data_IF_982099028956
#
_entry.id   IF_982099028956
#
_cell.length_a   1.000
_cell.length_b   1.000
_cell.length_c   1.000
_cell.angle_alpha   90.00
_cell.angle_beta   90.00
_cell.angle_gamma   90.00
#
_symmetry.space_group_name_H-M   'P 1'
#
loop_
_entity.id
_entity.type
_entity.pdbx_description
1 polymer ?
#
# COMPACT_ATOMS: atom_id res chain seq x y z
N UNK A 1 40.48 37.43 -10.72
CA UNK A 1 40.68 36.57 -10.14
C UNK A 1 38.95 36.05 -9.41
N UNK A 2 38.11 37.01 -9.05
CA UNK A 2 37.17 37.53 -8.51
C UNK A 2 36.13 36.93 -9.47
N UNK A 3 36.18 36.23 -10.94
CA UNK A 3 34.98 35.61 -11.60
C UNK A 3 34.56 34.59 -11.84
N UNK A 4 36.02 33.15 -11.67
CA UNK A 4 36.08 32.38 -11.12
C UNK A 4 35.23 32.12 -9.50
N UNK A 5 35.05 32.88 -9.04
CA UNK A 5 34.25 32.39 -7.77
C UNK A 5 32.99 31.93 -8.18
N UNK A 6 32.48 33.55 -8.90
CA UNK A 6 30.55 33.12 -9.21
C UNK A 6 30.52 32.06 -9.89
N UNK A 7 31.07 31.16 -10.76
CA UNK A 7 30.46 30.06 -11.25
C UNK A 7 30.85 29.30 -10.54
N UNK A 8 31.33 29.07 -9.34
CA UNK A 8 31.02 27.53 -8.69
C UNK A 8 30.24 27.79 -7.63
N UNK A 9 29.25 28.93 -7.37
CA UNK A 9 28.77 28.98 -6.58
C UNK A 9 26.87 28.45 -7.31
N UNK A 10 27.19 28.36 -8.80
CA UNK A 10 26.12 27.67 -9.72
C UNK A 10 25.87 26.00 -9.33
N UNK A 11 26.90 25.67 -9.21
CA UNK A 11 26.55 24.04 -9.09
C UNK A 11 26.11 23.42 -7.63
N UNK A 12 24.73 23.84 -7.22
CA UNK A 12 24.23 23.82 -5.85
C UNK A 12 23.25 22.69 -6.56
N UNK A 13 23.77 21.76 -8.07
CA UNK A 13 22.78 20.99 -8.11
C UNK A 13 21.76 20.56 -7.09
N UNK A 14 20.08 21.01 -6.82
CA UNK A 14 19.25 20.26 -6.43
C UNK A 14 19.10 18.73 -6.50
N UNK A 15 20.18 18.38 -5.70
CA UNK A 15 19.67 16.94 -5.83
C UNK A 15 18.61 16.24 -5.08
N UNK A 16 17.34 16.44 -6.31
CA UNK A 16 16.00 16.12 -6.08
C UNK A 16 16.39 14.36 -5.65
N UNK A 17 16.53 14.84 -4.66
CA UNK A 17 16.20 13.70 -3.44
C UNK A 17 14.61 13.40 -4.04
N UNK A 18 13.99 11.85 -4.33
CA UNK A 18 12.67 11.31 -4.50
C UNK A 18 12.90 10.93 -3.15
N UNK A 19 11.05 11.37 -2.42
CA UNK A 19 10.60 11.18 -1.34
C UNK A 19 9.68 10.10 -1.25
N UNK A 20 9.58 9.08 -0.64
CA UNK A 20 8.16 8.79 -0.74
C UNK A 20 7.17 9.47 -0.25
N UNK A 21 5.90 8.86 -1.31
CA UNK A 21 4.88 9.04 -0.73
C UNK A 21 3.67 8.30 -0.02
N UNK A 22 3.34 8.79 1.33
CA UNK A 22 2.05 8.17 2.48
C UNK A 22 1.66 8.08 2.17
N UNK A 23 0.50 7.72 2.46
CA UNK A 23 -0.94 7.83 2.90
C UNK A 23 -1.56 7.43 4.12
N UNK A 24 -2.12 7.73 5.22
CA UNK A 24 -2.70 7.55 6.30
C UNK A 24 -3.80 7.93 6.90
N UNK A 25 -4.60 7.02 7.05
CA UNK A 25 -5.97 7.39 7.48
C UNK A 25 -6.07 6.92 8.81
N UNK A 26 -6.49 7.79 10.01
CA UNK A 26 -6.35 6.96 11.53
C UNK A 26 -8.22 6.86 12.22
N UNK A 27 -8.64 5.83 11.67
CA UNK A 27 -10.06 5.70 12.36
C UNK A 27 -10.23 4.87 13.66
N UNK A 28 -8.99 4.65 14.81
CA UNK A 28 -9.18 4.62 16.01
C UNK A 28 -8.95 5.85 16.74
N UNK A 29 -9.96 5.97 18.25
CA UNK A 29 -10.91 4.81 18.32
C UNK A 29 -11.94 4.55 17.33
N UNK A 30 -12.69 5.00 16.94
CA UNK A 30 -13.95 5.76 16.57
C UNK A 30 -14.61 4.10 16.04
N UNK A 31 -13.60 3.05 15.66
CA UNK A 31 -13.97 2.15 15.01
C UNK A 31 -14.08 2.13 13.60
N UNK A 32 -13.44 3.27 12.89
CA UNK A 32 -13.50 3.10 11.55
C UNK A 32 -12.00 2.58 10.61
N UNK A 33 -12.06 2.91 9.44
CA UNK A 33 -11.10 2.30 8.78
C UNK A 33 -9.41 2.98 9.52
N UNK A 34 -8.26 1.98 9.57
CA UNK A 34 -7.50 2.81 10.50
C UNK A 34 -5.83 2.10 9.45
N UNK A 35 -5.17 2.26 8.69
CA UNK A 35 -4.28 2.40 7.68
C UNK A 35 -3.54 3.05 7.57
N UNK A 36 -2.25 2.74 7.11
CA UNK A 36 -1.07 3.67 6.45
C UNK A 36 -0.67 2.75 5.38
N UNK A 37 -0.11 3.23 4.06
CA UNK A 37 0.61 2.82 3.40
C UNK A 37 1.83 4.25 3.03
N UNK A 38 2.54 3.47 2.26
CA UNK A 38 3.86 4.16 1.50
C UNK A 38 4.67 3.78 0.30
N UNK A 39 4.56 4.36 -0.40
CA UNK A 39 5.46 3.88 -1.94
C UNK A 39 6.17 4.75 -2.27
N UNK A 40 7.43 3.79 -2.93
CA UNK A 40 8.14 4.46 -3.52
C UNK A 40 8.57 3.79 -5.13
N UNK A 41 8.98 4.51 -5.99
CA UNK A 41 9.58 4.08 -7.50
C UNK A 41 10.86 3.77 -7.97
N UNK A 42 10.99 2.77 -8.07
CA UNK A 42 12.62 2.56 -9.28
C UNK A 42 12.19 2.22 -10.35
N UNK A 43 13.22 3.28 -10.79
CA UNK A 43 13.45 3.27 -12.57
C UNK A 43 14.73 1.75 -12.73
N UNK A 44 14.12 0.80 -13.25
CA UNK A 44 14.61 0.03 -13.98
C UNK A 44 15.58 0.31 -15.09
N UNK A 45 16.34 0.47 -15.34
CA UNK A 45 17.18 0.81 -16.42
C UNK A 45 17.66 -0.36 -17.61
N UNK A 46 17.08 -1.84 -17.22
CA UNK A 46 17.13 -2.85 -17.69
C UNK A 46 16.36 -2.89 -18.67
N UNK A 47 15.31 -2.89 -18.19
CA UNK A 47 13.71 -2.95 -18.47
C UNK A 47 12.87 -1.67 -19.25
N UNK A 48 13.56 -0.39 -18.54
CA UNK A 48 12.86 0.99 -18.59
C UNK A 48 11.62 1.22 -17.79
N UNK A 49 11.10 0.27 -17.33
CA UNK A 49 9.84 -0.17 -16.24
C UNK A 49 10.34 0.27 -14.67
N UNK A 50 9.06 0.69 -14.60
CA UNK A 50 9.41 0.96 -12.75
C UNK A 50 8.65 0.32 -12.01
N UNK A 51 9.82 -0.06 -11.37
CA UNK A 51 9.48 -1.01 -10.18
C UNK A 51 8.51 -0.51 -8.84
N UNK A 52 7.37 -0.78 -8.29
CA UNK A 52 6.51 -0.28 -7.11
C UNK A 52 7.25 -0.62 -6.05
N UNK A 53 7.43 -0.37 -5.01
CA UNK A 53 7.70 -0.31 -3.42
C UNK A 53 6.96 0.01 -1.97
N UNK A 54 6.06 -1.19 -1.96
CA UNK A 54 4.91 -0.70 -1.20
C UNK A 54 5.24 -1.52 0.35
N UNK A 55 5.00 -0.49 1.47
CA UNK A 55 4.48 -0.62 2.67
C UNK A 55 3.06 -0.64 2.71
N UNK A 56 2.58 -1.72 3.43
CA UNK A 56 1.08 -1.29 3.84
C UNK A 56 1.24 -2.11 5.24
N UNK A 57 0.39 -0.90 6.05
CA UNK A 57 0.02 -1.61 7.38
C UNK A 57 -1.23 -0.95 8.36
N UNK A 58 -1.84 -1.57 8.89
CA UNK A 58 -3.20 -1.62 9.69
C UNK A 58 -2.88 -1.43 10.37
N UNK A 59 -3.92 -1.46 12.23
CA UNK A 59 -4.38 -1.28 13.50
C UNK A 59 -5.04 -2.07 13.47
N UNK A 60 -5.56 -3.16 14.41
CA UNK A 60 -6.29 -3.57 14.22
C UNK A 60 -6.51 -4.08 16.45
N UNK A 61 -7.89 -4.51 16.65
CA UNK A 61 -7.80 -4.84 18.32
C UNK A 61 -7.18 -6.10 18.15
N UNK A 62 -7.02 -6.70 19.38
CA UNK A 62 -7.01 -7.98 19.97
C UNK A 62 -8.51 -8.40 19.89
N UNK A 63 -8.45 -9.67 19.53
CA UNK A 63 -10.02 -10.66 19.56
C UNK A 63 -10.61 -11.31 20.40
N UNK A 64 -9.66 -11.03 21.61
CA UNK A 64 -9.79 -11.71 22.54
C UNK A 64 -10.61 -13.20 22.72
N UNK A 65 -10.10 -13.88 22.02
CA UNK A 65 -10.62 -15.37 21.06
C UNK A 65 -11.46 -15.33 20.49
N UNK A 66 -12.34 -14.23 19.86
CA UNK A 66 -13.59 -14.00 18.61
C UNK A 66 -12.54 -13.95 17.61
N UNK A 67 -12.65 -14.63 16.75
CA UNK A 67 -11.80 -14.74 15.66
C UNK A 67 -11.61 -13.01 14.86
N UNK A 68 -10.63 -12.73 14.57
CA UNK A 68 -10.43 -11.59 13.86
C UNK A 68 -11.18 -11.09 12.82
N UNK A 69 -12.38 -10.36 12.72
CA UNK A 69 -13.19 -10.04 11.97
C UNK A 69 -12.65 -8.86 11.03
N UNK A 70 -12.40 -9.22 9.46
CA UNK A 70 -12.47 -8.50 8.10
C UNK A 70 -10.98 -8.10 7.94
N UNK A 71 -10.60 -6.86 6.47
CA UNK A 71 -9.82 -6.92 6.09
C UNK A 71 -9.78 -5.42 5.54
N UNK A 72 -8.38 -5.00 5.29
CA UNK A 72 -8.89 -3.81 4.84
C UNK A 72 -7.69 -3.70 3.17
N UNK A 73 -8.09 -3.09 2.38
CA UNK A 73 -7.43 -2.83 0.65
C UNK A 73 -7.12 -1.76 0.76
N UNK A 74 -6.10 -1.51 -0.70
CA UNK A 74 -5.67 -0.57 -0.88
C UNK A 74 -5.26 -1.09 -2.54
N UNK A 75 -5.69 -0.19 -3.82
CA UNK A 75 -5.65 0.10 -5.23
C UNK A 75 -4.80 0.94 -5.80
N UNK A 76 -4.46 0.45 -6.65
CA UNK A 76 -3.72 1.79 -7.68
C UNK A 76 -4.54 1.80 -8.97
N UNK A 77 -4.97 2.81 -8.76
CA UNK A 77 -6.35 2.90 -10.08
C UNK A 77 -7.60 3.25 -9.30
N UNK A 78 -8.47 4.22 -10.10
CA UNK A 78 -9.41 4.98 -9.68
C UNK A 78 -10.89 4.47 -9.27
N UNK A 79 -10.72 2.96 -9.28
CA UNK A 79 -12.13 2.31 -9.11
C UNK A 79 -11.74 0.44 -8.91
N UNK A 80 -12.28 -0.09 -8.43
CA UNK A 80 -11.52 -1.65 -8.56
C UNK A 80 -11.10 -2.50 -9.77
N UNK A 81 -12.06 -1.77 -10.59
CA UNK A 81 -11.90 -2.59 -12.25
C UNK A 81 -10.62 -2.02 -12.62
N UNK A 82 -9.74 -2.70 -13.16
CA UNK A 82 -8.53 -2.17 -13.68
C UNK A 82 -7.69 -2.40 -12.46
N UNK A 83 -7.85 -1.81 -11.09
CA UNK A 83 -6.65 -1.58 -10.21
C UNK A 83 -5.66 -3.13 -9.88
N UNK A 84 -4.88 -2.79 -9.26
CA UNK A 84 -3.93 -3.74 -8.61
C UNK A 84 -4.01 -3.85 -7.48
N UNK A 85 -4.51 -4.60 -6.43
CA UNK A 85 -5.19 -4.20 -5.43
C UNK A 85 -4.32 -5.13 -4.35
N UNK A 86 -4.24 -5.00 -2.98
CA UNK A 86 -3.49 -5.18 -1.94
C UNK A 86 -4.51 -5.74 -0.80
N UNK A 87 -4.94 -6.92 -0.64
CA UNK A 87 -5.63 -6.75 0.82
C UNK A 87 -5.51 -8.14 1.72
N UNK A 88 -5.18 -6.90 3.01
CA UNK A 88 -4.64 -7.57 4.06
C UNK A 88 -5.23 -7.71 5.01
N UNK A 89 -5.38 -8.53 5.76
CA UNK A 89 -6.04 -9.59 7.18
C UNK A 89 -5.29 -10.64 7.55
N UNK A 90 -5.94 -11.29 8.48
CA UNK A 90 -5.34 -12.24 9.80
C UNK A 90 -6.01 -11.89 11.42
N UNK A 91 -5.20 -12.38 12.25
CA UNK A 91 -5.84 -12.48 13.43
C UNK A 91 -4.05 -12.53 14.12
N UNK A 92 -3.79 -11.54 15.12
CA UNK A 92 -2.54 -11.43 15.76
C UNK A 92 -2.63 -12.55 16.75
N UNK A 93 -3.69 -12.87 17.24
CA UNK A 93 -4.34 -13.70 18.26
C UNK A 93 -4.72 -15.36 17.95
N UNK A 94 -4.72 -15.73 16.65
CA UNK A 94 -4.84 -16.90 15.87
C UNK A 94 -4.24 -17.64 16.79
N UNK A 95 -4.77 -19.10 17.13
CA UNK A 95 -3.87 -20.14 17.28
C UNK A 95 -2.84 -20.61 16.54
N UNK A 96 -1.71 -20.85 17.37
CA UNK A 96 -0.25 -21.68 16.42
C UNK A 96 -1.09 -23.02 15.61
N UNK A 97 -0.78 -22.40 14.23
CA UNK A 97 -1.36 -23.21 13.35
C UNK A 97 -2.22 -22.50 12.02
N UNK A 98 -3.12 -21.40 13.11
CA UNK A 98 -3.81 -21.02 12.01
C UNK A 98 -3.48 -19.81 10.88
N UNK A 99 -2.64 -19.13 11.51
CA UNK A 99 -1.83 -17.93 10.94
C UNK A 99 -0.67 -17.96 11.78
N UNK A 100 0.46 -17.79 11.90
CA UNK A 100 1.38 -16.55 12.43
C UNK A 100 1.73 -15.48 12.10
N UNK A 101 1.40 -15.14 10.85
CA UNK A 101 1.25 -13.74 10.37
C UNK A 101 0.44 -13.56 9.64
N UNK A 102 -0.03 -12.19 9.10
CA UNK A 102 -1.03 -11.56 8.80
C UNK A 102 -0.86 -12.04 7.44
N UNK A 103 -2.11 -12.25 6.54
CA UNK A 103 -1.87 -12.60 5.03
C UNK A 103 -1.96 -11.11 4.55
N UNK A 104 -1.54 -11.37 3.28
CA UNK A 104 -1.50 -9.85 2.52
C UNK A 104 -1.80 -11.07 1.00
N UNK A 105 -3.10 -10.43 0.01
CA UNK A 105 -3.55 -11.29 -0.95
C UNK A 105 -3.23 -9.87 -2.17
N UNK A 106 -3.04 -10.18 -3.10
CA UNK A 106 -2.67 -9.44 -4.60
C UNK A 106 -3.78 -9.94 -5.65
N UNK A 107 -4.93 -9.17 -5.50
CA UNK A 107 -5.99 -9.28 -6.30
C UNK A 107 -6.32 -7.63 -7.49
N UNK A 108 -7.21 -8.43 -8.48
CA UNK A 108 -7.66 -7.40 -9.69
C UNK A 108 -9.22 -7.75 -9.82
N UNK A 109 -9.85 -6.83 -10.45
CA UNK A 109 -10.92 -7.36 -11.00
C UNK A 109 -10.71 -6.65 -12.79
N UNK A 110 -10.89 -7.51 -13.69
CA UNK A 110 -10.65 -7.11 -15.02
C UNK A 110 -12.09 -6.44 -15.65
N UNK A 111 -13.38 -6.35 -15.10
CA UNK A 111 -14.51 -5.59 -15.68
C UNK A 111 -15.36 -5.54 -15.19
N UNK A 112 -16.20 -4.29 -14.18
CA UNK A 112 -17.22 -4.23 -13.66
C UNK A 112 -17.32 -4.28 -12.19
N UNK A 113 -18.12 -4.38 -11.91
CA UNK A 113 -18.46 -4.66 -9.89
C UNK A 113 -18.54 -5.63 -9.99
N UNK A 114 -17.69 -6.72 -10.00
CA UNK A 114 -17.30 -8.29 -9.82
C UNK A 114 -16.46 -8.22 -8.32
N UNK A 115 -15.85 -9.60 -8.05
CA UNK A 115 -14.90 -9.95 -7.18
C UNK A 115 -14.34 -9.93 -7.20
N UNK A 116 -13.07 -8.92 -6.48
CA UNK A 116 -11.36 -9.09 -6.51
C UNK A 116 -10.97 -10.62 -6.61
N UNK A 117 -10.44 -11.27 -7.71
CA UNK A 117 -9.75 -12.79 -7.75
C UNK A 117 -8.30 -12.30 -7.99
N UNK A 118 -7.41 -13.11 -6.87
CA UNK A 118 -5.87 -13.74 -7.05
C UNK A 118 -5.22 -13.33 -8.34
N UNK A 119 -4.55 -12.86 -8.63
CA UNK A 119 -3.71 -12.58 -9.41
C UNK A 119 -2.72 -13.87 -10.11
N UNK A 120 -3.06 -14.42 -10.86
CA UNK A 120 -2.71 -15.94 -11.19
C UNK A 120 -1.35 -15.39 -11.68
N UNK A 121 -0.46 -15.94 -11.13
CA UNK A 121 1.68 -15.87 -12.09
C UNK A 121 1.49 -16.08 -13.27
N UNK A 122 0.66 -17.03 -13.92
CA UNK A 122 0.42 -17.28 -14.99
C UNK A 122 -0.01 -16.37 -16.23
N UNK A 123 -0.96 -15.78 -15.44
CA UNK A 123 -1.70 -14.34 -16.29
C UNK A 123 -1.18 -13.04 -16.15
N UNK A 124 -0.53 -12.95 -15.21
CA UNK A 124 0.36 -11.07 -15.42
C UNK A 124 1.12 -11.26 -16.44
N UNK A 125 1.21 -10.35 -16.82
CA UNK A 125 2.34 -9.53 -18.14
C UNK A 125 3.86 -10.54 -17.72
N UNK A 126 4.34 -11.33 -18.75
CA UNK A 126 5.62 -11.95 -18.38
C UNK A 126 6.87 -11.19 -17.34
N UNK A 127 7.01 -10.12 -17.95
CA UNK A 127 7.97 -9.30 -17.13
C UNK A 127 7.46 -8.75 -16.00
N UNK A 128 6.14 -8.66 -15.41
CA UNK A 128 5.42 -7.93 -14.12
C UNK A 128 5.27 -9.27 -13.17
N UNK A 129 5.91 -9.11 -12.20
CA UNK A 129 6.31 -9.65 -10.59
C UNK A 129 5.68 -9.30 -9.75
N UNK A 130 5.12 -9.83 -8.90
CA UNK A 130 4.21 -8.60 -7.51
C UNK A 130 4.79 -10.24 -6.39
N UNK A 131 6.20 -9.52 -5.56
CA UNK A 131 6.48 -10.16 -4.34
C UNK A 131 6.14 -9.68 -2.90
N UNK A 132 5.79 -10.55 -2.19
CA UNK A 132 5.31 -10.02 -0.34
C UNK A 132 6.73 -10.37 -0.04
N UNK A 133 7.77 -9.44 0.59
CA UNK A 133 8.60 -9.54 1.15
C UNK A 133 8.89 -10.00 2.28
N UNK A 134 7.52 -9.14 3.22
CA UNK A 134 7.78 -9.81 4.57
C UNK A 134 5.97 -9.56 5.04
N UNK A 135 5.72 -10.10 5.55
CA UNK A 135 4.15 -9.39 6.48
C UNK A 135 4.79 -9.92 8.21
N UNK A 136 4.22 -9.46 9.05
CA UNK A 136 4.53 -9.51 10.12
C UNK A 136 3.27 -8.79 11.62
N UNK A 137 2.91 -9.48 12.49
CA UNK A 137 2.40 -8.51 13.45
C UNK A 137 3.37 -7.72 14.35
N UNK A 138 3.23 -6.63 14.80
CA UNK A 138 4.09 -6.23 16.00
C UNK A 138 2.91 -5.43 17.13
N UNK A 139 2.91 -5.40 18.64
CA UNK A 139 2.17 -5.07 19.12
C UNK A 139 2.45 -3.08 18.91
N UNK A 140 1.11 -2.88 19.22
CA UNK A 140 1.29 -1.22 18.90
C UNK A 140 2.04 -0.51 20.08
N UNK A 141 2.80 0.06 20.56
CA UNK A 141 3.59 0.67 20.95
C UNK A 141 3.22 1.86 22.18
N UNK A 142 1.85 1.86 22.14
CA UNK A 142 1.09 3.46 22.86
C UNK A 142 0.63 2.92 24.03
N UNK A 143 1.11 1.71 24.54
CA UNK A 143 0.99 1.80 26.22
C UNK A 143 -0.43 1.54 26.55
N UNK A 144 -1.64 1.51 26.19
CA UNK A 144 -2.38 1.62 26.73
C UNK A 144 -3.46 0.77 25.98
N UNK A 145 -3.13 -0.36 24.90
CA UNK A 145 -4.54 -1.17 24.65
C UNK A 145 -3.75 -2.75 24.05
N UNK A 146 -4.46 -3.52 24.25
CA UNK A 146 -4.04 -5.15 23.37
C UNK A 146 -4.15 -4.64 21.50
N UNK A 147 -3.86 -3.74 21.24
CA UNK A 147 -3.12 -3.41 19.85
C UNK A 147 -2.34 -4.22 19.10
N UNK A 148 -2.46 -4.20 17.99
CA UNK A 148 -1.75 -5.10 16.98
C UNK A 148 -1.44 -4.31 15.72
N UNK A 149 -0.44 -4.02 15.32
CA UNK A 149 0.30 -3.53 13.84
C UNK A 149 0.30 -4.85 12.84
N UNK A 150 -0.42 -4.84 11.78
CA UNK A 150 -0.70 -5.82 10.88
C UNK A 150 0.30 -5.15 9.52
N UNK A 151 1.69 -5.81 9.32
CA UNK A 151 2.62 -4.79 8.20
C UNK A 151 2.85 -5.66 7.59
N UNK A 152 3.64 -4.86 6.55
CA UNK A 152 3.90 -6.01 5.16
C UNK A 152 4.27 -5.09 3.60
N UNK A 153 5.30 -5.68 3.34
CA UNK A 153 6.52 -5.25 2.64
C UNK A 153 6.24 -5.71 1.16
N UNK A 154 5.72 -4.93 0.17
CA UNK A 154 5.94 -5.40 -1.34
C UNK A 154 7.04 -4.68 -2.19
N UNK A 155 7.20 -5.50 -3.21
CA UNK A 155 7.95 -5.27 -4.20
C UNK A 155 6.98 -5.86 -5.84
N UNK A 156 6.69 -4.91 -6.56
CA UNK A 156 5.97 -4.96 -7.49
C UNK A 156 7.06 -4.71 -8.73
N UNK A 157 7.72 -5.87 -9.33
CA UNK A 157 8.93 -5.61 -11.01
C UNK A 157 7.70 -4.74 -11.93
N UNK A 158 8.22 -3.98 -12.78
CA UNK A 158 7.72 -3.22 -14.07
C UNK A 158 6.39 -3.29 -13.63
N UNK A 159 5.35 -2.81 -12.83
CA UNK A 159 4.70 -2.46 -12.12
C UNK A 159 4.14 -1.42 -13.13
N UNK A 160 4.64 -0.24 -13.63
CA UNK A 160 4.56 0.56 -14.54
C UNK A 160 4.00 0.06 -15.74
N UNK A 161 3.85 -1.42 -15.96
CA UNK A 161 3.75 -2.17 -17.72
C UNK A 161 2.54 -2.65 -16.90
N UNK A 162 1.45 -2.81 -15.96
CA UNK A 162 0.05 -2.80 -15.64
C UNK A 162 -0.95 -3.06 -16.75
N UNK A 163 -1.46 -4.39 -17.13
CA UNK A 163 -2.10 -4.15 -18.23
C UNK A 163 -3.73 -3.26 -17.94
N UNK A 164 -4.02 -3.21 -16.60
CA UNK A 164 -5.03 -2.55 -16.19
C UNK A 164 -5.33 -0.87 -16.06
N UNK A 165 -5.54 -0.12 -15.13
CA UNK A 165 -5.15 1.38 -15.06
C UNK A 165 -4.02 1.75 -14.88
N UNK A 166 -3.30 2.48 -15.92
CA UNK A 166 -1.76 2.78 -15.68
C UNK A 166 -1.26 3.23 -14.26
N UNK A 167 -0.61 2.87 -13.91
CA UNK A 167 0.49 3.13 -12.82
C UNK A 167 1.68 4.35 -13.78
N UNK A 168 1.22 5.30 -13.62
CA UNK A 168 2.35 6.38 -13.65
C UNK A 168 3.16 6.80 -13.38
N UNK A 169 4.59 6.57 -13.32
CA UNK A 169 5.88 7.29 -12.38
C UNK A 169 5.78 8.44 -12.73
N UNK A 170 5.46 9.35 -13.68
CA UNK A 170 5.12 10.91 -13.93
C UNK A 170 3.68 11.63 -13.23
N UNK A 171 3.11 10.86 -12.82
CA UNK A 171 1.67 11.65 -12.24
C UNK A 171 1.62 12.01 -10.92
N UNK A 172 2.04 13.52 -10.50
CA UNK A 172 1.97 14.37 -9.22
C UNK A 172 0.54 13.74 -8.55
N UNK A 173 -0.58 13.28 -9.43
CA UNK A 173 -1.86 13.02 -9.00
C UNK A 173 -2.28 12.06 -9.57
N UNK A 174 -1.50 10.42 -9.05
CA UNK A 174 -2.04 9.41 -9.74
C UNK A 174 -3.36 8.84 -8.86
N UNK A 175 -4.17 8.17 -8.73
CA UNK A 175 -5.56 8.01 -8.18
C UNK A 175 -5.80 6.43 -7.84
N UNK A 176 -5.33 6.52 -6.63
CA UNK A 176 -5.88 5.08 -5.65
C UNK A 176 -7.21 5.26 -4.75
N UNK A 177 -7.78 3.45 -4.60
CA UNK A 177 -8.28 3.36 -4.01
C UNK A 177 -8.16 2.69 -2.18
N UNK A 178 -8.93 3.06 -1.41
CA UNK A 178 -8.77 1.96 -0.23
C UNK A 178 -10.48 1.11 -0.20
N UNK A 179 -10.70 0.40 0.42
CA UNK A 179 -11.60 -0.61 1.20
C UNK A 179 -11.25 -1.20 2.34
N UNK A 180 -12.44 -1.23 2.76
CA UNK A 180 -12.41 -2.03 4.29
C UNK A 180 -13.91 -2.84 4.75
N UNK A 181 -14.06 -3.80 5.30
CA UNK A 181 -14.66 -4.59 5.55
C UNK A 181 -14.07 -5.13 7.46
N UNK A 182 -15.05 -4.72 8.27
CA UNK A 182 -14.90 -5.28 9.46
C UNK A 182 -15.47 -6.11 10.18
N UNK A 183 -16.18 -6.99 9.28
CA UNK A 183 -17.36 -7.87 10.02
C UNK A 183 -17.42 -9.03 9.46
N UNK A 184 -16.49 -9.56 8.33
CA UNK A 184 -16.42 -10.19 7.49
C UNK A 184 -15.50 -11.77 8.44
N UNK A 185 -15.94 -12.67 8.91
CA UNK A 185 -15.46 -13.73 9.75
C UNK A 185 -13.95 -14.03 8.34
N UNK A 186 -12.90 -13.65 8.56
CA UNK A 186 -11.83 -14.90 7.95
C UNK A 186 -11.14 -16.07 8.47
N UNK A 187 -12.35 -17.06 8.10
CA UNK A 187 -11.56 -18.42 8.96
C UNK A 187 -10.41 -19.01 8.72
N UNK A 188 -10.22 -19.14 7.99
CA UNK A 188 -8.88 -19.68 6.50
C UNK A 188 -7.39 -19.16 7.15
N UNK A 189 -7.38 -17.74 6.82
CA UNK A 189 -6.89 -16.73 6.47
C UNK A 189 -5.51 -17.11 5.22
N UNK A 190 -6.48 -18.46 4.19
CA UNK A 190 -5.76 -18.50 3.06
C UNK A 190 -5.81 -16.84 1.98
N UNK A 191 -4.90 -16.92 1.44
CA UNK A 191 -4.70 -15.41 0.27
C UNK A 191 -5.86 -15.46 -0.72
N UNK A 192 -6.88 -16.94 -1.28
CA UNK A 192 -7.73 -16.80 -1.90
C UNK A 192 -9.30 -17.02 -1.44
N UNK A 193 -8.79 -16.37 0.34
CA UNK A 193 -10.19 -16.69 0.94
C UNK A 193 -11.10 -15.22 -0.12
N UNK A 194 -12.51 -16.01 -0.59
CA UNK A 194 -13.57 -14.85 -0.94
C UNK A 194 -13.84 -13.85 -0.26
N UNK A 195 -13.67 -12.35 -0.61
CA UNK A 195 -13.90 -11.10 0.17
C UNK A 195 -15.52 -11.20 -0.21
N UNK A 196 -16.41 -10.82 0.92
CA UNK A 196 -17.32 -9.97 1.28
C UNK A 196 -17.18 -8.43 1.02
N UNK A 197 -18.22 -7.89 0.47
CA UNK A 197 -18.61 -6.44 0.15
C UNK A 197 -17.83 -5.57 1.43
N UNK A 198 -16.97 -4.30 1.03
CA UNK A 198 -16.92 -3.51 1.69
C UNK A 198 -18.13 -2.71 2.29
N UNK A 199 -17.93 -1.62 3.22
CA UNK A 199 -19.52 -1.83 3.99
C UNK A 199 -19.73 -0.41 3.14
N UNK A 200 -20.85 0.32 2.28
CA UNK A 200 -21.72 0.72 1.63
C UNK A 200 -21.46 2.39 1.80
N UNK A 201 -21.39 2.51 3.14
CA UNK A 201 -21.23 4.29 3.41
C UNK A 201 -19.88 4.58 3.83
N UNK A 202 -19.05 4.00 4.86
CA UNK A 202 -17.92 4.24 5.45
C UNK A 202 -17.18 2.90 4.74
N UNK A 203 -16.73 2.32 3.71
CA UNK A 203 -16.45 1.23 3.85
C UNK A 203 -15.56 1.45 2.43
N UNK A 204 -15.21 2.16 1.76
CA UNK A 204 -13.99 2.68 0.53
C UNK A 204 -14.35 3.92 0.26
N UNK A 205 -12.69 4.79 -0.58
CA UNK A 205 -12.36 5.90 -0.56
C UNK A 205 -11.84 5.69 -1.55
N UNK A 206 -11.26 7.38 -1.81
CA UNK A 206 -10.04 7.72 -2.94
C UNK A 206 -9.14 8.43 -2.41
N UNK A 207 -8.13 8.51 -2.74
CA UNK A 207 -7.09 9.29 -2.41
C UNK A 207 -6.13 9.65 -3.87
N UNK A 208 -5.07 10.01 -3.09
CA UNK A 208 -4.27 10.81 -4.76
C UNK A 208 -2.32 10.83 -4.19
N UNK A 209 -1.98 10.20 -5.25
CA UNK A 209 -0.26 9.88 -4.68
C UNK A 209 -0.13 10.50 -5.83
N UNK A 210 1.47 11.08 -5.43
CA UNK A 210 2.55 12.05 -5.73
C UNK A 210 3.50 10.83 -6.60
N UNK A 211 3.23 10.11 -7.41
CA UNK A 211 4.12 9.22 -8.21
C UNK A 211 5.57 9.53 -8.35
N UNK A 212 5.24 10.94 -8.91
CA UNK A 212 7.02 11.60 -9.75
C UNK A 212 7.31 11.86 -8.51
N UNK A 213 7.39 12.61 -7.61
CA UNK A 213 8.10 13.20 -6.25
C UNK A 213 8.76 11.49 -5.50
N UNK A 214 7.54 10.35 -5.31
CA UNK A 214 7.97 9.18 -4.95
C UNK A 214 9.27 8.34 -5.92
N UNK A 215 9.15 8.89 -7.10
CA UNK A 215 10.38 7.88 -8.43
C UNK A 215 11.84 8.46 -8.45
N UNK A 216 12.43 7.27 -8.44
CA UNK A 216 13.67 7.47 -7.93
C UNK A 216 14.59 6.72 -9.17
N UNK A 217 15.97 6.89 -9.18
CA UNK A 217 16.80 6.11 -9.59
C UNK A 217 17.58 5.17 -8.64
N UNK A 218 17.23 4.77 -7.78
CA UNK A 218 18.16 4.22 -6.17
C UNK A 218 17.00 3.14 -5.63
N UNK A 219 17.22 2.00 -6.10
CA UNK A 219 16.54 1.07 -5.00
C UNK A 219 16.74 1.11 -3.86
N UNK A 220 15.82 1.66 -3.19
CA UNK A 220 15.97 0.91 -1.75
C UNK A 220 14.73 0.51 -0.89
N UNK A 221 14.31 -0.51 -1.84
CA UNK A 221 13.48 -1.13 -1.18
C UNK A 221 12.01 -0.34 -0.31
N UNK A 222 11.21 -1.53 0.01
CA UNK A 222 9.72 -0.45 0.65
C UNK A 222 10.17 0.59 1.64
N UNK A 223 9.59 1.48 1.73
CA UNK A 223 10.14 2.76 2.66
C UNK A 223 9.30 2.37 3.47
N UNK A 224 9.99 2.91 5.18
CA UNK A 224 9.39 2.90 6.00
C UNK A 224 8.08 4.14 6.03
N UNK A 225 6.90 3.77 7.06
CA UNK A 225 6.10 4.47 7.31
C UNK A 225 6.27 5.62 8.53
N UNK A 226 5.84 6.75 8.19
CA UNK A 226 6.84 7.54 9.00
C UNK A 226 5.38 8.56 10.22
N UNK A 227 5.05 7.82 10.87
CA UNK A 227 4.10 7.92 11.78
C UNK A 227 4.03 9.86 12.84
N UNK A 228 3.82 10.95 11.78
CA UNK A 228 4.19 11.95 12.81
C UNK A 228 3.31 13.06 13.05
N UNK A 229 2.04 12.25 14.07
CA UNK A 229 0.92 13.05 13.99
C UNK A 229 0.22 13.37 13.51
N UNK A 230 -0.86 14.39 13.69
CA UNK A 230 -1.94 14.82 12.30
C UNK A 230 -1.86 14.65 11.07
N UNK A 231 -0.30 15.11 11.24
CA UNK A 231 -0.09 15.17 9.26
C UNK A 231 0.97 14.11 9.07
N UNK A 232 0.06 12.79 8.67
CA UNK A 232 1.16 11.74 8.45
C UNK A 232 1.45 11.73 6.71
N UNK A 233 0.36 12.30 5.70
CA UNK A 233 0.11 12.48 5.09
C UNK A 233 1.56 13.16 4.06
N UNK A 234 2.29 12.36 2.91
CA UNK A 234 3.47 12.58 2.19
C UNK A 234 3.23 12.36 0.90
N UNK A 235 3.40 13.86 0.15
CA UNK A 235 2.77 13.43 -0.88
C UNK A 235 1.37 12.95 -1.70
N UNK A 236 0.18 12.72 -0.80
CA UNK A 236 -0.54 12.31 -1.03
C UNK A 236 -1.85 13.73 -0.40
N UNK A 237 -2.82 13.11 -1.14
CA UNK A 237 -3.96 14.33 -0.43
C UNK A 237 -5.35 13.28 -0.68
N UNK A 238 -6.70 13.83 0.10
CA UNK A 238 -8.11 12.97 -0.17
C UNK A 238 -8.60 13.45 -1.80
N UNK A 239 -8.23 14.94 -2.60
CA UNK A 239 -8.69 15.48 -3.10
C UNK A 239 -7.58 14.96 -4.73
N UNK A 240 -7.62 15.39 -5.46
CA UNK A 240 -6.50 15.17 -7.01
C UNK A 240 -5.78 16.72 -6.51
N UNK A 241 -4.25 16.53 -6.13
CA UNK A 241 -3.28 16.96 -6.44
C UNK A 241 -3.02 18.14 -7.63
#
# INVERSE_FOLDING_TARGET
MFSLLLHSIFLLLAVVSATPSQYCLFGLPRNEVDFCMAVSLYHNHSTEAHDVHLSFALRRAASNGSHALGWTAIGAGPQMAGSLMFVLYGDPEAPDGAAARPTLSVRTVTKGHALPQLIAQDEAPKDLDVRISETKWTRAADGESDMYVASASIVCYACSKWPGTEISPETASQPWIWAWNKQQHMRSFLPDQQLEMHTLIDGYGHFYVDMEAATSHKASGPPAIVLAGENSNIGTSDRPM
#
